data_IF_782142439744
#
_entry.id   IF_782142439744
#
_cell.length_a   1.000
_cell.length_b   1.000
_cell.length_c   1.000
_cell.angle_alpha   90.00
_cell.angle_beta   90.00
_cell.angle_gamma   90.00
#
_symmetry.space_group_name_H-M   'P 1'
#
loop_
_entity.id
_entity.type
_entity.pdbx_description
1 polymer ?
#
# COMPACT_ATOMS: atom_id res chain seq x y z
N UNK A 1 -45.96 7.54 -22.49
CA UNK A 1 -44.70 7.52 -23.18
C UNK A 1 -43.96 8.33 -21.45
N UNK A 2 -43.22 6.94 -20.99
CA UNK A 2 -43.03 7.15 -18.91
C UNK A 2 -41.89 7.94 -19.62
N UNK A 3 -41.45 9.65 -18.71
CA UNK A 3 -40.49 10.17 -19.28
C UNK A 3 -39.01 9.29 -18.12
N UNK A 4 -38.32 8.79 -18.19
CA UNK A 4 -37.16 8.44 -17.69
C UNK A 4 -36.96 9.47 -17.04
N UNK A 5 -36.46 9.19 -15.21
CA UNK A 5 -36.08 10.14 -14.56
C UNK A 5 -35.08 9.87 -13.36
N UNK A 6 -34.18 9.82 -12.90
CA UNK A 6 -33.61 9.46 -11.46
C UNK A 6 -34.35 9.82 -10.81
N UNK A 7 -34.58 8.76 -9.75
CA UNK A 7 -35.36 8.39 -8.50
C UNK A 7 -34.15 8.87 -7.56
N UNK A 8 -34.29 9.34 -6.25
CA UNK A 8 -33.52 9.89 -5.23
C UNK A 8 -32.93 8.62 -4.84
N UNK A 9 -32.99 7.56 -4.73
CA UNK A 9 -32.66 6.21 -4.53
C UNK A 9 -31.16 6.01 -5.02
N UNK A 10 -31.39 6.56 -6.51
CA UNK A 10 -30.54 5.93 -7.53
C UNK A 10 -29.41 7.17 -7.57
N UNK A 11 -29.84 8.59 -7.26
CA UNK A 11 -28.97 9.63 -6.90
C UNK A 11 -28.18 9.07 -5.68
N UNK A 12 -28.78 9.11 -4.28
CA UNK A 12 -28.37 8.39 -3.06
C UNK A 12 -26.95 7.25 -3.65
N UNK A 13 -27.24 6.46 -4.77
CA UNK A 13 -26.58 5.19 -4.69
C UNK A 13 -25.55 5.52 -5.41
N UNK A 14 -25.49 6.55 -6.44
CA UNK A 14 -24.02 7.14 -7.35
C UNK A 14 -23.26 8.03 -6.73
N UNK A 15 -23.83 8.41 -5.97
CA UNK A 15 -22.63 9.47 -4.82
C UNK A 15 -22.19 8.39 -3.55
N UNK A 16 -23.27 7.41 -3.19
CA UNK A 16 -22.59 7.08 -2.06
C UNK A 16 -21.09 5.69 -2.73
N UNK A 17 -21.48 5.11 -3.75
CA UNK A 17 -20.19 4.78 -4.81
C UNK A 17 -19.20 5.51 -4.70
N UNK A 18 -19.28 6.73 -5.23
CA UNK A 18 -18.57 7.90 -6.05
C UNK A 18 -17.57 7.85 -4.07
N UNK A 19 -18.43 8.50 -3.15
CA UNK A 19 -17.76 8.68 -1.83
C UNK A 19 -16.95 7.47 -1.62
N UNK A 20 -17.29 6.09 -1.88
CA UNK A 20 -16.57 5.15 -1.44
C UNK A 20 -15.11 4.67 -2.35
N UNK A 21 -15.56 5.16 -3.62
CA UNK A 21 -13.87 5.17 -4.54
C UNK A 21 -13.13 6.46 -4.60
N UNK A 22 -13.30 7.23 -4.14
CA UNK A 22 -12.82 8.77 -3.98
C UNK A 22 -12.68 9.52 -4.55
N UNK A 23 -14.09 8.97 -5.95
CA UNK A 23 -14.51 9.62 -7.32
C UNK A 23 -15.06 11.17 -7.22
N UNK A 24 -14.91 11.94 -7.67
CA UNK A 24 -16.31 12.94 -8.01
C UNK A 24 -17.00 12.64 -9.24
N UNK A 25 -17.95 12.82 -9.37
CA UNK A 25 -19.19 12.72 -9.68
C UNK A 25 -20.33 14.13 -10.32
N UNK A 26 -20.24 13.79 -11.28
CA UNK A 26 -21.69 15.11 -12.29
C UNK A 26 -22.42 14.88 -12.76
N UNK A 27 -23.39 15.13 -12.44
CA UNK A 27 -25.27 14.65 -13.11
C UNK A 27 -25.68 15.79 -14.02
N UNK A 28 -25.60 15.42 -14.76
CA UNK A 28 -26.55 16.45 -15.44
C UNK A 28 -27.98 15.91 -15.22
N UNK A 29 -29.34 16.71 -14.53
CA UNK A 29 -30.68 16.22 -14.41
C UNK A 29 -31.92 16.20 -15.74
N UNK A 30 -31.21 17.00 -16.96
CA UNK A 30 -31.92 17.53 -18.38
C UNK A 30 -31.49 16.45 -19.04
N UNK A 31 -30.14 15.69 -19.03
CA UNK A 31 -29.92 14.86 -20.30
C UNK A 31 -29.93 13.55 -19.44
N UNK A 32 -29.99 13.13 -18.23
CA UNK A 32 -30.19 12.06 -17.32
C UNK A 32 -28.29 11.54 -17.49
N UNK A 33 -27.16 12.32 -17.92
CA UNK A 33 -26.25 11.83 -18.24
C UNK A 33 -25.44 11.79 -16.67
N UNK A 34 -24.28 10.72 -16.55
CA UNK A 34 -23.65 10.80 -14.94
C UNK A 34 -22.17 10.77 -15.75
N UNK A 35 -21.28 11.87 -15.52
CA UNK A 35 -19.73 11.51 -15.69
C UNK A 35 -18.99 11.69 -14.61
N UNK A 36 -17.78 10.66 -14.33
CA UNK A 36 -17.45 10.23 -13.32
C UNK A 36 -16.08 10.39 -13.53
N UNK A 37 -15.69 11.38 -12.85
CA UNK A 37 -13.72 12.26 -12.84
C UNK A 37 -13.11 11.18 -11.29
N UNK A 38 -12.71 10.19 -11.96
CA UNK A 38 -11.87 9.81 -10.51
C UNK A 38 -10.92 10.31 -10.00
N UNK A 39 -10.87 10.07 -9.30
CA UNK A 39 -9.31 10.53 -8.37
C UNK A 39 -8.20 9.65 -8.58
N UNK A 40 -7.23 10.46 -8.82
CA UNK A 40 -6.01 9.66 -8.99
C UNK A 40 -5.87 8.96 -7.64
N UNK A 41 -5.49 7.46 -7.77
CA UNK A 41 -5.25 6.68 -6.47
C UNK A 41 -4.00 7.00 -6.13
N UNK A 42 -4.56 7.25 -4.95
CA UNK A 42 -2.94 7.53 -3.82
C UNK A 42 -2.22 6.05 -4.35
N UNK A 43 -1.22 7.03 -4.98
CA UNK A 43 0.29 5.95 -5.30
C UNK A 43 0.24 4.79 -3.77
N UNK A 44 -0.39 3.63 -4.24
CA UNK A 44 -0.08 2.75 -3.84
C UNK A 44 1.69 2.08 -3.00
N UNK A 45 1.89 2.65 -2.32
CA UNK A 45 3.23 2.27 -2.21
C UNK A 45 3.24 0.67 -1.57
N UNK A 46 4.11 0.84 -2.57
CA UNK A 46 4.27 -1.07 -2.84
C UNK A 46 5.20 -1.33 -1.39
N UNK A 47 4.56 -2.29 -0.76
CA UNK A 47 5.18 -2.20 0.59
C UNK A 47 6.21 -2.98 0.24
N UNK A 48 6.86 -3.72 -0.81
CA UNK A 48 8.30 -3.71 -1.17
C UNK A 48 9.15 -2.55 -1.42
N UNK A 49 8.42 -1.43 -2.22
CA UNK A 49 9.85 -0.15 -1.70
C UNK A 49 10.12 0.52 -0.62
N UNK A 50 11.40 0.27 0.23
CA UNK A 50 12.23 0.64 1.37
C UNK A 50 12.79 -0.47 1.68
N UNK A 51 13.19 -1.38 1.33
CA UNK A 51 13.71 -2.59 1.61
C UNK A 51 15.35 -1.85 1.29
N UNK A 52 16.48 -1.47 2.06
CA UNK A 52 17.60 -0.96 1.98
C UNK A 52 18.19 -2.36 1.39
N UNK A 53 19.18 -2.33 0.24
CA UNK A 53 19.80 -3.39 0.02
C UNK A 53 20.52 -3.36 1.14
N UNK A 54 20.54 -4.80 1.78
CA UNK A 54 21.38 -5.69 2.33
C UNK A 54 22.76 -5.27 2.41
N UNK A 55 23.24 -4.10 3.48
CA UNK A 55 24.75 -3.36 3.11
C UNK A 55 25.31 -4.64 3.43
N UNK A 56 26.61 -4.40 2.33
CA UNK A 56 27.67 -5.27 2.04
C UNK A 56 27.73 -6.58 3.17
N UNK A 57 27.56 -8.01 3.00
CA UNK A 57 27.41 -8.74 4.17
C UNK A 57 29.23 -8.90 4.15
N UNK A 58 29.10 -8.52 5.72
CA UNK A 58 30.65 -8.68 5.88
C UNK A 58 30.83 -10.05 6.46
N UNK A 59 30.65 -10.83 5.87
CA UNK A 59 31.20 -12.43 6.40
C UNK A 59 32.74 -12.49 7.21
N UNK A 60 33.52 -11.20 6.49
CA UNK A 60 34.96 -11.75 6.84
C UNK A 60 35.27 -11.08 7.98
N UNK A 61 34.17 -10.34 9.14
CA UNK A 61 34.20 -10.07 10.70
C UNK A 61 34.21 -11.23 11.36
N UNK A 62 33.90 -12.74 11.28
CA UNK A 62 33.98 -14.05 12.23
C UNK A 62 35.55 -14.48 12.17
N UNK A 63 36.33 -13.79 11.67
CA UNK A 63 37.84 -14.64 11.18
C UNK A 63 39.02 -13.64 11.52
N UNK A 64 39.15 -13.24 12.73
CA UNK A 64 40.19 -12.29 13.13
C UNK A 64 40.11 -11.88 14.22
N UNK A 65 39.65 -12.58 15.68
CA UNK A 65 40.08 -11.74 17.14
C UNK A 65 41.28 -12.28 17.61
N UNK A 66 41.81 -10.80 17.17
CA UNK A 66 43.02 -10.46 17.58
C UNK A 66 42.74 -9.81 19.00
N UNK A 67 43.18 -10.35 19.93
CA UNK A 67 43.35 -10.61 21.38
C UNK A 67 42.34 -10.23 21.99
N UNK A 68 41.22 -10.91 23.25
CA UNK A 68 40.99 -10.79 23.90
C UNK A 68 39.45 -11.26 23.93
N UNK A 69 38.80 -12.02 25.02
CA UNK A 69 38.94 -12.71 26.28
C UNK A 69 37.84 -13.76 26.08
N UNK A 70 37.73 -14.43 27.26
CA UNK A 70 37.83 -15.20 27.82
C UNK A 70 37.01 -16.71 27.87
N UNK A 71 36.99 -17.89 28.73
CA UNK A 71 35.91 -18.61 28.20
C UNK A 71 36.67 -20.06 27.26
N UNK A 72 37.17 -21.02 27.43
CA UNK A 72 37.44 -22.37 26.63
C UNK A 72 39.00 -23.43 26.89
N UNK A 73 38.85 -23.32 28.34
CA UNK A 73 39.45 -24.54 28.66
C UNK A 73 38.80 -25.67 29.27
N UNK A 74 38.32 -26.64 28.43
CA UNK A 74 38.13 -27.39 29.07
C UNK A 74 39.27 -28.38 28.67
N UNK A 75 39.78 -29.10 29.42
CA UNK A 75 40.86 -30.10 29.55
C UNK A 75 40.05 -31.66 29.52
N UNK A 76 40.70 -31.77 28.34
CA UNK A 76 39.85 -33.36 27.54
C UNK A 76 41.89 -34.20 28.28
N UNK A 77 41.89 -34.50 29.40
CA UNK A 77 42.78 -35.56 29.64
C UNK A 77 42.10 -37.17 30.17
N UNK A 78 42.61 -38.07 29.43
CA UNK A 78 41.76 -39.50 29.73
C UNK A 78 42.46 -40.24 30.96
#
# INVERSE_FOLDING_TARGET
>A
MTKAAFRQVDIERIIRAAKATGAVVQIDLRTLVVTIHPSPEKEKIDPFTGFAPDGKENWEDYGTARNGAPYGRENWED
#
